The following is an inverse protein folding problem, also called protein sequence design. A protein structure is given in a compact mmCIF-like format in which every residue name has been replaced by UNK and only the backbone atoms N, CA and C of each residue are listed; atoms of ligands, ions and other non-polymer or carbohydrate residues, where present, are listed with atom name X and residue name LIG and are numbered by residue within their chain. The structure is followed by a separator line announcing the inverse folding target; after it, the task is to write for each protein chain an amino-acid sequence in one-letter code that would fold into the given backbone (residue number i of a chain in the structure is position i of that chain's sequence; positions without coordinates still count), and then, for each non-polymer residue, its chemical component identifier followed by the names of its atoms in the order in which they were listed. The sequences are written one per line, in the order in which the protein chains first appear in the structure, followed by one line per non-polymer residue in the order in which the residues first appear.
data_IF_636709932464
#
_entry.id   IF_636709932464
#
_cell.length_a   1.000
_cell.length_b   1.000
_cell.length_c   1.000
_cell.angle_alpha   90.00
_cell.angle_beta   90.00
_cell.angle_gamma   90.00
#
_symmetry.space_group_name_H-M   'P 1'
#
loop_
_entity.id
_entity.type
_entity.pdbx_description
1 polymer ?
#
# COMPACT_ATOMS: atom_id res chain seq x y z
N UNK A 1 10.55 30.07 -4.04
CA UNK A 1 8.55 30.43 -3.88
C UNK A 1 8.45 28.84 -4.41
N UNK A 2 8.87 28.29 -5.45
CA UNK A 2 7.94 26.83 -5.44
C UNK A 2 7.69 25.36 -4.85
N UNK A 3 8.49 25.56 -3.68
CA UNK A 3 8.38 24.67 -2.67
C UNK A 3 7.19 23.86 -1.77
N UNK A 4 6.48 25.21 -1.78
CA UNK A 4 5.23 25.43 -1.02
C UNK A 4 4.17 24.58 -0.97
N UNK A 5 4.32 24.58 -2.68
CA UNK A 5 2.96 23.72 -3.02
C UNK A 5 2.69 22.50 -3.35
N UNK A 6 3.77 21.75 -3.66
CA UNK A 6 4.14 20.30 -3.13
C UNK A 6 3.57 19.63 -1.79
N UNK A 7 4.49 20.42 -0.87
CA UNK A 7 4.00 20.03 0.42
C UNK A 7 2.35 20.36 1.14
N UNK A 8 1.76 21.54 0.31
CA UNK A 8 0.62 21.32 1.16
C UNK A 8 -0.24 20.12 0.08
N UNK A 9 -0.21 19.99 -1.20
CA UNK A 9 -0.84 18.84 -2.15
C UNK A 9 -0.24 17.44 -1.17
N UNK A 10 0.34 17.02 -0.70
CA UNK A 10 1.16 16.04 0.20
C UNK A 10 0.06 15.62 1.52
N UNK A 11 0.32 17.02 2.11
CA UNK A 11 -0.59 17.06 3.62
C UNK A 11 -2.84 16.84 3.24
N UNK A 12 -2.83 17.45 2.30
CA UNK A 12 -3.89 17.41 1.33
C UNK A 12 -3.89 15.81 0.59
N UNK A 13 -3.52 15.14 -0.14
CA UNK A 13 -3.88 13.55 -0.24
C UNK A 13 -3.19 12.78 1.36
N UNK A 14 -2.75 13.17 1.83
CA UNK A 14 -2.76 12.93 3.38
C UNK A 14 -4.01 12.22 4.26
N UNK A 15 -4.41 13.75 4.23
CA UNK A 15 -5.58 14.09 4.80
C UNK A 15 -6.61 13.11 3.76
N UNK A 16 -6.71 13.33 2.83
CA UNK A 16 -8.08 12.00 1.95
C UNK A 16 -7.74 10.83 2.06
N UNK A 17 -6.18 10.48 2.58
CA UNK A 17 -6.43 9.37 2.21
C UNK A 17 -6.67 8.74 4.05
N UNK A 18 -6.13 9.30 5.03
CA UNK A 18 -6.91 9.19 6.13
C UNK A 18 -7.84 9.04 6.16
N UNK A 19 -8.84 10.09 5.38
CA UNK A 19 -10.42 10.25 6.02
C UNK A 19 -10.78 8.88 5.12
N UNK A 20 -10.32 8.90 4.14
CA UNK A 20 -11.15 7.52 2.99
C UNK A 20 -10.74 6.43 3.89
N UNK A 21 -10.21 6.18 4.28
CA UNK A 21 -9.47 4.79 5.35
C UNK A 21 -10.49 4.53 6.54
N UNK A 22 -11.12 5.82 6.71
CA UNK A 22 -11.80 5.74 7.95
C UNK A 22 -12.99 5.24 7.23
N UNK A 23 -13.73 5.75 6.42
CA UNK A 23 -15.05 5.48 5.52
C UNK A 23 -14.90 4.04 5.36
N UNK A 24 -13.54 3.51 4.52
CA UNK A 24 -13.68 2.08 4.09
C UNK A 24 -13.70 1.28 5.43
N UNK A 25 -13.13 1.27 6.69
CA UNK A 25 -13.40 1.33 7.90
C UNK A 25 -14.68 0.52 8.34
N UNK A 26 -15.08 1.93 8.08
CA UNK A 26 -16.68 1.58 8.81
C UNK A 26 -17.35 1.12 7.83
N UNK A 27 -17.65 0.58 6.75
CA UNK A 27 -18.23 -0.45 5.61
C UNK A 27 -17.44 -1.63 5.94
N UNK A 28 -16.21 -2.03 6.02
CA UNK A 28 -15.92 -3.19 6.62
C UNK A 28 -16.69 -3.43 7.84
N UNK A 29 -16.72 -2.81 8.91
CA UNK A 29 -17.45 -2.59 10.24
C UNK A 29 -18.95 -3.13 10.05
N UNK A 30 -19.34 -2.48 9.15
CA UNK A 30 -20.96 -2.65 8.31
C UNK A 30 -21.15 -3.79 8.16
N UNK A 31 -20.14 -4.14 6.95
CA UNK A 31 -20.63 -6.00 6.22
C UNK A 31 -20.27 -6.89 7.00
N UNK A 32 -18.79 -7.04 8.18
CA UNK A 32 -18.62 -7.88 9.00
C UNK A 32 -20.11 -7.63 10.19
N UNK A 33 -20.59 -6.55 10.41
CA UNK A 33 -21.65 -7.34 11.27
C UNK A 33 -22.78 -7.89 10.46
N UNK A 34 -23.38 -7.03 9.27
CA UNK A 34 -24.17 -7.93 8.89
C UNK A 34 -24.43 -9.48 8.52
N UNK A 35 -22.70 -9.87 8.31
CA UNK A 35 -22.48 -11.56 8.11
C UNK A 35 -22.41 -11.89 9.08
N UNK A 36 -22.40 -11.44 10.21
CA UNK A 36 -21.98 -12.34 11.78
C UNK A 36 -20.67 -12.46 11.69
N UNK A 37 -19.45 -11.52 11.04
CA UNK A 37 -18.31 -12.24 10.53
C UNK A 37 -17.33 -10.76 11.12
N UNK A 38 -17.82 -10.61 12.44
CA UNK A 38 -16.61 -9.55 12.96
C UNK A 38 -14.56 -9.67 13.10
N UNK A 39 -14.68 -10.95 13.29
CA UNK A 39 -13.47 -11.46 13.22
C UNK A 39 -13.32 -12.25 11.75
N UNK A 40 -12.26 -11.86 10.61
CA UNK A 40 -11.97 -11.96 9.29
C UNK A 40 -11.78 -13.39 9.52
N UNK A 41 -10.67 -14.12 10.15
CA UNK A 41 -9.85 -15.09 10.25
C UNK A 41 -11.18 -16.32 11.45
N UNK A 42 -11.86 -16.78 10.51
CA UNK A 42 -12.71 -17.48 11.36
C UNK A 42 -13.37 -18.71 10.10
N UNK A 43 -13.73 -19.71 10.16
CA UNK A 43 -14.27 -21.19 9.91
C UNK A 43 -15.52 -20.29 9.03
N UNK A 44 -15.23 -20.26 7.84
CA UNK A 44 -16.46 -20.22 6.57
C UNK A 44 -16.29 -18.76 6.55
N UNK A 45 -15.27 -17.69 6.08
CA UNK A 45 -14.64 -16.50 6.34
C UNK A 45 -15.06 -15.71 5.19
N UNK A 46 -15.84 -16.31 4.14
CA UNK A 46 -16.57 -15.39 3.08
C UNK A 46 -18.07 -16.41 2.75
N UNK A 47 -19.08 -15.89 3.26
CA UNK A 47 -20.20 -16.57 3.19
C UNK A 47 -20.79 -16.45 2.59
N UNK A 48 -21.56 -16.96 1.26
CA UNK A 48 -22.17 -16.49 -0.35
C UNK A 48 -23.46 -16.14 0.38
N UNK A 49 -23.38 -14.68 0.01
CA UNK A 49 -24.31 -13.35 0.49
C UNK A 49 -25.12 -13.57 -0.97
N UNK A 50 -24.60 -13.53 -2.50
CA UNK A 50 -24.87 -13.29 -3.98
C UNK A 50 -24.35 -11.60 -3.80
N UNK A 51 -25.27 -10.56 -3.48
CA UNK A 51 -25.11 -9.47 -4.23
C UNK A 51 -24.18 -8.79 -3.20
N UNK A 52 -24.30 -8.92 -2.23
CA UNK A 52 -23.25 -8.07 -1.07
C UNK A 52 -21.69 -8.44 -1.38
N UNK A 53 -21.50 -10.11 -2.19
CA UNK A 53 -20.14 -10.39 -2.48
C UNK A 53 -19.46 -9.55 -3.68
N UNK A 54 -20.37 -9.54 -4.64
CA UNK A 54 -20.44 -8.63 -5.85
C UNK A 54 -20.15 -7.20 -5.24
N UNK A 55 -21.04 -6.58 -4.62
CA UNK A 55 -20.66 -5.24 -4.19
C UNK A 55 -19.29 -5.00 -3.13
N UNK A 56 -18.61 -5.87 -2.82
CA UNK A 56 -17.69 -5.82 -2.48
C UNK A 56 -16.43 -5.81 -3.41
N UNK A 57 -16.15 -6.69 -4.13
CA UNK A 57 -15.37 -6.82 -5.24
C UNK A 57 -15.10 -5.54 -6.09
N UNK A 58 -16.64 -4.55 -6.25
CA UNK A 58 -16.32 -3.76 -7.00
C UNK A 58 -16.21 -2.47 -5.83
N UNK A 59 -16.44 -2.50 -5.13
CA UNK A 59 -15.82 -1.41 -3.84
C UNK A 59 -14.64 -1.58 -3.68
N UNK A 60 -13.65 -3.08 -3.64
CA UNK A 60 -12.16 -2.82 -3.99
C UNK A 60 -11.84 -2.21 -4.84
N UNK A 61 -12.51 -2.66 -6.55
CA UNK A 61 -12.08 -1.80 -7.50
C UNK A 61 -11.80 -0.80 -7.10
N UNK A 62 -13.00 0.18 -6.51
CA UNK A 62 -13.30 1.54 -7.10
C UNK A 62 -12.06 2.25 -5.93
N UNK A 63 -12.07 1.68 -4.93
CA UNK A 63 -10.57 2.09 -3.69
C UNK A 63 -9.74 2.55 -4.91
N UNK A 64 -9.16 1.09 -5.36
CA UNK A 64 -8.07 1.09 -6.33
C UNK A 64 -8.07 2.03 -7.29
N UNK A 65 -9.10 2.89 -8.01
CA UNK A 65 -9.54 3.71 -8.87
C UNK A 65 -9.31 5.30 -8.29
N UNK A 66 -9.81 5.68 -6.84
CA UNK A 66 -9.76 6.41 -6.03
C UNK A 66 -8.52 7.04 -5.83
N UNK A 67 -7.59 5.85 -5.40
CA UNK A 67 -6.02 6.19 -4.85
C UNK A 67 -5.31 6.84 -6.23
N UNK A 68 -5.85 5.65 -7.39
CA UNK A 68 -5.03 6.42 -8.38
C UNK A 68 -5.44 7.66 -9.38
N UNK A 69 -6.72 8.23 -8.99
CA UNK A 69 -6.91 9.09 -9.48
C UNK A 69 -6.76 10.44 -8.69
N UNK A 70 -6.94 10.48 -7.13
CA UNK A 70 -6.28 11.61 -5.97
C UNK A 70 -4.63 11.77 -6.44
N UNK A 71 -3.82 10.48 -6.84
CA UNK A 71 -2.53 10.42 -7.48
C UNK A 71 -2.34 11.24 -8.07
N UNK A 72 -3.10 11.08 -9.61
CA UNK A 72 -3.32 11.62 -10.72
C UNK A 72 -3.35 13.28 -10.54
N UNK A 73 -4.25 13.60 -9.84
CA UNK A 73 -4.73 15.17 -10.01
C UNK A 73 -3.59 15.76 -9.04
N UNK A 74 -3.06 15.20 -7.88
CA UNK A 74 -1.94 15.95 -7.18
C UNK A 74 -0.51 16.53 -7.80
N UNK A 75 -0.32 15.16 -8.81
CA UNK A 75 1.08 14.85 -9.64
C UNK A 75 0.54 16.11 -10.92
N UNK A 76 2.28 16.83 -10.57
CA UNK A 76 2.71 17.66 -11.83
C UNK A 76 3.14 16.88 -13.37
N UNK A 77 3.71 15.90 -13.11
CA UNK A 77 4.47 14.87 -13.79
C UNK A 77 3.87 13.67 -13.64
N UNK A 78 4.01 13.00 -15.04
CA UNK A 78 3.86 11.06 -14.97
C UNK A 78 4.53 10.68 -13.19
N UNK A 79 5.31 10.90 -13.08
CA UNK A 79 6.80 10.20 -11.53
C UNK A 79 5.92 10.81 -10.64
N UNK A 80 5.87 12.51 -10.79
CA UNK A 80 4.70 12.82 -9.29
C UNK A 80 3.08 12.11 -8.91
N UNK A 81 2.66 11.60 -10.04
CA UNK A 81 1.36 11.57 -10.02
C UNK A 81 1.19 10.15 -9.19
N UNK A 82 2.49 9.10 -10.25
CA UNK A 82 2.72 7.68 -9.46
C UNK A 82 3.15 8.03 -8.09
N UNK A 83 4.11 9.02 -7.83
CA UNK A 83 4.31 8.90 -6.62
C UNK A 83 3.40 9.33 -5.28
N UNK A 84 2.35 9.98 -5.48
CA UNK A 84 1.21 10.28 -4.78
C UNK A 84 0.16 9.42 -4.64
N UNK A 85 0.14 8.78 -5.81
CA UNK A 85 -0.96 7.83 -5.71
C UNK A 85 -0.18 6.40 -4.90
N UNK A 86 0.85 6.13 -4.81
CA UNK A 86 1.34 5.39 -4.06
C UNK A 86 1.47 5.93 -2.58
N UNK A 87 1.91 6.93 -2.39
CA UNK A 87 1.59 8.10 -1.02
C UNK A 87 0.16 7.48 -0.61
N UNK A 88 -0.91 7.73 -0.99
CA UNK A 88 -1.94 7.85 -1.06
C UNK A 88 -2.49 6.09 -0.18
N UNK A 89 -2.03 5.30 -1.25
CA UNK A 89 -2.61 4.19 -1.03
C UNK A 89 -1.66 3.30 0.09
N UNK A 90 -0.28 3.68 0.53
CA UNK A 90 0.08 3.40 1.86
C UNK A 90 -0.61 4.02 3.46
N UNK A 91 -0.45 5.17 2.79
CA UNK A 91 -1.31 5.99 4.27
C UNK A 91 -2.77 5.65 4.81
N UNK A 92 -3.36 5.12 3.15
CA UNK A 92 -4.68 4.39 3.47
C UNK A 92 -4.56 2.93 4.01
N UNK A 93 -4.04 2.40 3.89
CA UNK A 93 -3.82 0.94 4.32
C UNK A 93 -3.19 0.86 5.39
N UNK A 94 -2.69 1.79 6.02
CA UNK A 94 -1.84 1.92 7.85
C UNK A 94 -2.99 2.33 8.11
N UNK A 95 -4.29 3.46 7.55
CA UNK A 95 -5.24 4.26 8.22
C UNK A 95 -5.92 3.14 8.24
N UNK A 96 -6.35 2.47 7.56
CA UNK A 96 -7.24 1.50 7.78
C UNK A 96 -7.70 0.59 9.42
N UNK A 97 -6.38 0.13 9.64
CA UNK A 97 -5.76 -0.64 10.57
C UNK A 97 -6.05 -0.37 11.52
N UNK A 98 -5.32 1.05 11.89
CA UNK A 98 -5.66 2.65 12.54
C UNK A 98 -6.77 2.68 13.39
N UNK A 99 -8.19 2.92 12.07
CA UNK A 99 -9.44 3.07 12.35
C UNK A 99 -9.96 1.60 12.46
N UNK A 100 -9.86 0.21 12.03
CA UNK A 100 -10.35 -1.01 12.10
C UNK A 100 -10.83 -1.51 13.83
N UNK A 101 -9.12 -1.30 14.19
CA UNK A 101 -8.96 -1.50 15.45
C UNK A 101 -10.08 -1.23 16.86
N UNK A 102 -10.37 0.32 16.78
CA UNK A 102 -11.31 0.43 17.82
C UNK A 102 -12.62 0.52 17.33
N UNK A 103 -13.03 0.22 16.07
CA UNK A 103 -14.33 -0.06 15.83
C UNK A 103 -14.78 -1.62 15.79
N UNK A 104 -13.44 -2.57 15.50
CA UNK A 104 -14.15 -3.98 15.48
C UNK A 104 -13.27 -4.49 16.96
N UNK A 105 -12.59 -3.96 17.16
CA UNK A 105 -11.58 -4.42 17.83
C UNK A 105 -10.59 -5.21 16.99
N UNK A 106 -10.49 -5.56 16.16
CA UNK A 106 -9.27 -6.20 15.01
C UNK A 106 -8.42 -5.39 14.50
N UNK A 107 -7.19 -5.50 14.29
CA UNK A 107 -6.42 -6.45 14.51
C UNK A 107 -6.11 -6.72 16.20
N UNK A 108 -5.85 -7.66 16.68
CA UNK A 108 -5.54 -7.95 18.15
C UNK A 108 -4.21 -7.94 18.30
N UNK A 109 -3.47 -8.26 17.52
CA UNK A 109 -1.66 -8.31 17.18
C UNK A 109 -1.53 -8.16 15.94
N UNK A 110 -0.34 -8.01 15.69
CA UNK A 110 0.38 -7.37 14.09
C UNK A 110 0.64 -8.89 13.22
N UNK A 111 0.43 -10.17 14.32
CA UNK A 111 0.77 -11.03 13.36
C UNK A 111 -0.83 -11.68 13.04
N UNK A 112 -2.08 -11.39 13.98
CA UNK A 112 -3.48 -11.99 13.60
C UNK A 112 -3.65 -11.61 11.87
N UNK A 113 -4.66 -12.82 11.40
CA UNK A 113 -4.51 -12.81 9.65
C UNK A 113 -5.65 -12.18 9.40
N UNK A 114 -5.60 -11.61 8.27
CA UNK A 114 -6.79 -10.65 7.52
C UNK A 114 -7.18 -10.92 5.80
N UNK A 115 -7.77 -10.86 5.16
CA UNK A 115 -8.22 -11.01 4.06
C UNK A 115 -8.05 -8.99 3.78
N UNK A 116 -6.91 -9.16 3.29
CA UNK A 116 -6.53 -8.02 2.79
C UNK A 116 -7.03 -7.23 1.59
N UNK A 117 -7.47 -8.15 0.36
CA UNK A 117 -8.12 -7.37 -0.57
C UNK A 117 -8.33 -9.02 -1.35
N UNK A 118 -9.91 -9.09 -2.05
CA UNK A 118 -10.54 -10.23 -3.22
C UNK A 118 -9.90 -9.91 -4.24
N UNK A 119 -9.68 -8.82 -5.02
CA UNK A 119 -9.15 -8.46 -6.64
C UNK A 119 -6.94 -9.26 -6.43
N UNK A 120 -7.16 -10.05 -7.56
CA UNK A 120 -8.15 -10.60 -8.11
C UNK A 120 -8.35 -12.10 -7.59
N UNK A 121 -7.80 -12.57 -6.70
CA UNK A 121 -7.82 -13.71 -5.83
C UNK A 121 -7.83 -13.24 -4.36
N UNK A 122 -8.21 -14.04 -3.07
CA UNK A 122 -8.18 -13.56 -1.57
C UNK A 122 -6.87 -13.49 -1.54
N UNK A 123 -6.47 -12.19 -0.76
CA UNK A 123 -4.97 -11.78 -0.53
C UNK A 123 -5.03 -12.53 0.96
N UNK A 124 -4.56 -13.08 1.79
CA UNK A 124 -4.32 -13.49 2.96
C UNK A 124 -2.96 -13.27 3.67
N UNK A 125 -2.49 -13.07 4.96
CA UNK A 125 -1.74 -13.02 5.10
C UNK A 125 -2.08 -11.84 6.71
N UNK A 126 -1.33 -11.95 7.56
CA UNK A 126 -0.86 -11.38 8.93
C UNK A 126 -0.87 -9.84 8.59
N UNK A 127 -1.53 -8.71 9.30
CA UNK A 127 -1.60 -7.59 9.06
C UNK A 127 -0.51 -6.77 9.09
N UNK A 128 1.21 -7.14 9.81
CA UNK A 128 2.14 -6.88 9.75
C UNK A 128 2.50 -6.46 8.07
N UNK A 129 2.28 -7.81 7.26
CA UNK A 129 2.93 -7.84 5.80
C UNK A 129 2.29 -6.98 4.99
N UNK A 130 0.80 -6.45 4.69
CA UNK A 130 0.90 -5.01 4.05
C UNK A 130 1.15 -3.50 4.66
N UNK A 131 0.71 -3.63 6.20
CA UNK A 131 1.45 -2.82 6.59
C UNK A 131 3.17 -2.15 6.36
N UNK A 132 4.13 -3.75 6.46
CA UNK A 132 5.27 -2.94 6.13
C UNK A 132 5.78 -2.51 4.86
N UNK A 133 4.79 -2.92 3.54
CA UNK A 133 4.60 -2.42 2.62
C UNK A 133 4.26 -1.15 2.09
N UNK A 134 3.11 -0.86 2.87
CA UNK A 134 2.39 0.48 3.30
C UNK A 134 3.42 1.53 3.77
N UNK A 135 4.27 1.06 4.60
CA UNK A 135 5.44 1.62 5.36
C UNK A 135 6.67 2.49 4.07
N UNK A 136 6.53 1.44 3.18
CA UNK A 136 7.63 1.94 1.95
C UNK A 136 6.97 2.66 1.35
N UNK A 137 5.79 2.38 0.66
CA UNK A 137 4.92 3.14 -0.04
C UNK A 137 4.64 4.24 0.22
N UNK A 138 4.41 5.05 1.93
CA UNK A 138 4.91 6.08 2.11
C UNK A 138 5.98 6.80 2.26
N UNK A 139 7.15 6.15 2.55
CA UNK A 139 8.21 6.40 2.16
C UNK A 139 8.83 6.99 0.70
N UNK A 140 8.74 5.80 -0.29
CA UNK A 140 9.01 6.08 -1.90
C UNK A 140 8.07 7.00 -2.37
N UNK A 141 6.96 7.08 -1.97
CA UNK A 141 5.55 7.78 -2.66
C UNK A 141 6.00 9.16 -1.85
N UNK A 142 6.30 9.66 -0.77
CA UNK A 142 6.77 11.23 -0.44
C UNK A 142 7.90 11.25 -0.69
N UNK A 143 9.13 10.54 -1.33
CA UNK A 143 10.44 10.97 -1.89
C UNK A 143 10.18 11.14 -3.02
N UNK A 144 9.22 10.66 -3.99
CA UNK A 144 9.21 10.84 -5.59
C UNK A 144 8.89 12.15 -5.29
N UNK A 145 7.01 12.38 -4.93
CA UNK A 145 5.52 13.10 -4.92
C UNK A 145 6.73 14.62 -4.40
N UNK A 146 7.65 15.35 -3.60
CA UNK A 146 7.80 16.03 -3.04
C UNK A 146 8.86 16.46 -3.83
N UNK A 147 10.03 15.28 -4.47
CA UNK A 147 11.30 16.23 -4.97
C UNK A 147 10.98 16.23 -6.69
N UNK A 148 10.25 15.54 -7.16
CA UNK A 148 10.35 15.18 -8.50
C UNK A 148 9.55 16.50 -9.58
N UNK A 149 10.33 17.33 -10.21
CA UNK A 149 9.90 18.53 -10.94
C UNK A 149 10.28 18.23 -12.29
N UNK A 150 9.86 18.73 -12.91
CA UNK A 150 9.88 18.92 -14.91
C UNK A 150 11.35 19.06 -14.94
N UNK A 151 12.21 19.92 -14.39
CA UNK A 151 13.30 20.12 -14.69
C UNK A 151 14.79 20.14 -13.76
N UNK A 152 14.05 18.75 -12.89
CA UNK A 152 14.68 17.78 -11.77
C UNK A 152 13.67 16.55 -11.83
N UNK A 153 14.41 15.52 -12.83
CA UNK A 153 13.44 14.32 -12.53
C UNK A 153 14.43 13.02 -11.33
N UNK A 154 13.29 12.98 -10.43
CA UNK A 154 13.57 11.86 -9.29
C UNK A 154 12.67 10.78 -9.54
N UNK A 155 13.52 9.91 -9.87
CA UNK A 155 13.01 8.81 -9.90
C UNK A 155 14.27 7.47 -9.70
N UNK A 156 13.71 6.21 -9.43
CA UNK A 156 14.55 5.08 -9.21
C UNK A 156 15.35 4.84 -10.74
N UNK A 157 16.23 3.89 -10.44
CA UNK A 157 16.92 3.66 -11.84
C UNK A 157 16.51 2.59 -12.16
N UNK A 158 16.87 1.97 -13.15
CA UNK A 158 16.03 0.76 -13.76
C UNK A 158 16.19 -0.31 -13.53
N UNK A 159 17.58 -0.50 -12.30
CA UNK A 159 17.71 -2.01 -11.66
C UNK A 159 16.97 -2.10 -10.82
N UNK A 160 16.30 -0.77 -9.96
CA UNK A 160 15.52 -0.39 -9.03
C UNK A 160 14.52 -0.24 -9.37
N UNK A 161 14.03 -0.38 -10.53
CA UNK A 161 12.44 -0.79 -11.05
C UNK A 161 12.35 -2.04 -11.47
N UNK A 162 13.79 -2.59 -11.92
CA UNK A 162 13.32 -4.11 -11.81
C UNK A 162 13.25 -4.68 -10.59
N UNK A 163 13.89 -4.65 -9.51
CA UNK A 163 13.77 -4.95 -8.04
C UNK A 163 12.10 -4.70 -7.39
N UNK A 164 11.58 -3.52 -7.66
CA UNK A 164 10.63 -3.40 -7.39
C UNK A 164 9.61 -4.00 -8.13
N UNK A 165 9.99 -4.66 -9.49
CA UNK A 165 8.58 -5.62 -9.94
C UNK A 165 8.83 -6.93 -10.14
N UNK A 166 9.75 -7.45 -9.25
CA UNK A 166 10.03 -8.32 -8.93
C UNK A 166 9.51 -8.42 -7.31
N UNK A 167 9.78 -7.68 -6.69
CA UNK A 167 9.20 -7.55 -5.17
C UNK A 167 7.96 -7.03 -5.10
N UNK A 168 7.18 -6.80 -6.48
CA UNK A 168 5.46 -6.78 -6.68
C UNK A 168 4.96 -8.06 -6.93
N UNK A 169 5.72 -8.55 -7.68
CA UNK A 169 5.13 -10.20 -8.10
C UNK A 169 5.47 -11.12 -7.40
N UNK A 170 6.33 -10.90 -6.32
CA UNK A 170 6.32 -11.89 -5.07
C UNK A 170 5.43 -11.66 -3.64
N UNK A 171 5.65 -10.39 -3.77
CA UNK A 171 3.96 -10.18 -2.84
C UNK A 171 2.60 -10.94 -3.54
N UNK A 172 2.16 -10.24 -4.79
CA UNK A 172 0.91 -11.37 -5.12
C UNK A 172 0.97 -12.87 -4.81
N UNK A 173 2.50 -13.13 -5.43
CA UNK A 173 2.38 -14.62 -4.90
C UNK A 173 2.43 -14.96 -3.66
N UNK A 174 2.67 -14.40 -2.69
CA UNK A 174 2.74 -14.23 -1.41
C UNK A 174 1.53 -14.68 -0.76
N UNK A 175 0.64 -13.58 -0.93
CA UNK A 175 -0.77 -13.16 -0.72
C UNK A 175 -1.88 -14.24 -1.19
N UNK A 176 -1.67 -14.59 -2.39
CA UNK A 176 -2.45 -15.12 -3.24
C UNK A 176 -2.46 -17.22 -3.37
N UNK A 177 -1.10 -17.33 -2.52
CA UNK A 177 -0.28 -18.50 -2.51
C UNK A 177 -1.44 -19.88 -2.47
N UNK A 178 -2.20 -19.79 -1.58
CA UNK A 178 -3.11 -20.15 -1.16
C UNK A 178 -4.29 -19.99 -1.66
N UNK A 179 -4.65 -19.45 -2.30
CA UNK A 179 -6.26 -19.24 -3.19
C UNK A 179 -5.53 -20.01 -4.66
N UNK A 180 -4.36 -20.20 -4.96
CA UNK A 180 -4.02 -20.21 -6.29
C UNK A 180 -4.11 -21.62 -6.61
N UNK A 181 -3.91 -22.24 -5.33
CA UNK A 181 -3.87 -23.88 -4.87
C UNK A 181 -5.63 -24.29 -5.09
N UNK A 182 -5.78 -23.67 -4.25
CA UNK A 182 -7.69 -24.20 -4.57
C UNK A 182 -8.33 -23.45 -5.63
N UNK A 183 -8.57 -22.23 -6.33
CA UNK A 183 -8.70 -21.85 -6.94
C UNK A 183 -9.53 -22.83 -8.38
N UNK A 184 -8.86 -23.90 -8.74
CA UNK A 184 -9.00 -25.20 -9.56
C UNK A 184 -10.56 -25.83 -8.95
N UNK A 185 -10.55 -25.81 -7.54
CA UNK A 185 -11.56 -26.75 -6.77
C UNK A 185 -12.88 -26.04 -6.78
N UNK A 186 -13.04 -24.71 -7.34
CA UNK A 186 -14.28 -23.64 -7.43
C UNK A 186 -14.20 -23.21 -6.50
N UNK A 187 -15.11 -22.16 -7.06
CA UNK A 187 -16.07 -20.44 -5.79
C UNK A 187 -15.47 -21.10 -4.45
N UNK A 188 -16.40 -22.34 -4.25
CA UNK A 188 -16.80 -22.95 -2.93
C UNK A 188 -15.42 -23.12 -1.87
N UNK A 189 -14.49 -23.55 -3.00
CA UNK A 189 -13.22 -23.86 -2.36
C UNK A 189 -12.51 -22.40 -1.57
N UNK A 190 -12.48 -21.18 -2.56
CA UNK A 190 -11.98 -20.45 -2.42
C UNK A 190 -12.40 -19.68 -1.25
N UNK A 191 -14.40 -20.00 -0.88
CA UNK A 191 -14.44 -18.96 0.20
C UNK A 191 -14.39 -19.75 1.31
N UNK A 192 -14.58 -20.91 1.55
CA UNK A 192 -13.87 -21.97 2.86
C UNK A 192 -12.33 -21.34 2.82
N UNK A 193 -11.67 -21.09 2.17
CA UNK A 193 -9.93 -21.24 2.34
C UNK A 193 -9.59 -20.46 3.90
N UNK A 194 -9.22 -21.42 4.45
CA UNK A 194 -8.53 -20.50 5.57
C UNK A 194 -6.68 -20.94 5.66
N UNK A 195 -6.02 -19.85 5.55
CA UNK A 195 -4.69 -20.40 4.78
C UNK A 195 -4.17 -20.66 7.14
N UNK A 196 -2.90 -20.94 7.06
CA UNK A 196 -2.34 -21.56 8.26
C UNK A 196 -1.07 -21.28 8.44
N UNK A 197 -0.44 -21.04 7.04
CA UNK A 197 1.05 -20.51 7.31
C UNK A 197 1.29 -19.67 6.26
N UNK A 198 2.12 -18.35 6.84
CA UNK A 198 2.14 -17.60 5.68
C UNK A 198 3.79 -17.60 5.34
N UNK A 199 3.85 -17.48 4.28
CA UNK A 199 5.34 -17.42 3.64
C UNK A 199 6.35 -16.52 3.55
N UNK A 200 6.62 -15.94 5.10
CA UNK A 200 7.79 -15.30 5.75
C UNK A 200 9.14 -15.54 4.55
N UNK A 201 9.68 -16.43 4.42
CA UNK A 201 10.81 -15.85 3.94
C UNK A 201 10.80 -14.82 2.51
N UNK A 202 9.71 -15.76 1.48
CA UNK A 202 9.37 -14.95 0.42
C UNK A 202 9.26 -13.68 0.36
N UNK A 203 8.40 -13.61 1.15
CA UNK A 203 7.89 -11.97 1.67
C UNK A 203 8.76 -11.46 2.30
N UNK A 204 10.17 -11.21 3.00
CA UNK A 204 11.02 -10.93 3.28
C UNK A 204 11.86 -10.51 1.74
N UNK A 205 12.04 -11.73 1.34
CA UNK A 205 12.67 -11.16 -0.05
C UNK A 205 11.89 -10.18 -1.02
N UNK A 206 10.82 -10.56 -1.01
CA UNK A 206 10.08 -9.68 -1.87
C UNK A 206 9.89 -7.89 -1.18
N UNK A 207 10.23 -7.92 0.01
CA UNK A 207 10.12 -6.33 1.00
C UNK A 207 11.52 -5.83 0.55
N UNK A 208 12.66 -7.05 0.86
CA UNK A 208 14.31 -6.49 0.51
C UNK A 208 13.98 -5.86 -0.98
N UNK A 209 13.24 -6.09 -2.27
CA UNK A 209 13.44 -5.83 -3.59
C UNK A 209 12.39 -4.19 -3.46
N UNK A 210 11.63 -4.65 -2.73
CA UNK A 210 10.46 -3.50 -2.84
C UNK A 210 11.04 -2.12 -2.01
N UNK A 211 12.12 -1.99 -1.06
CA UNK A 211 12.75 -1.57 -0.01
C UNK A 211 14.50 -0.82 -1.12
N UNK A 212 14.34 -1.48 -2.37
CA UNK A 212 15.52 -0.85 -3.06
C UNK A 212 15.48 0.19 -3.45
N UNK A 213 14.44 0.99 -4.42
CA UNK A 213 14.22 1.70 -4.65
C UNK A 213 14.11 3.13 -3.47
N UNK A 214 13.32 2.91 -2.40
CA UNK A 214 13.51 3.67 -1.28
C UNK A 214 14.58 4.42 -0.98
N UNK A 215 16.00 2.95 -0.33
CA UNK A 215 16.87 3.16 -0.44
C UNK A 215 17.69 4.11 -0.98
N UNK A 216 17.16 3.76 -2.12
CA UNK A 216 18.13 4.50 -3.61
C UNK A 216 18.22 6.01 -3.67
N UNK A 217 16.93 6.25 -3.93
CA UNK A 217 16.68 7.53 -3.32
C UNK A 217 16.50 8.35 -2.54
N UNK A 218 16.46 7.88 -0.86
CA UNK A 218 17.17 8.13 -0.30
C UNK A 218 18.88 8.77 0.22
N UNK A 219 19.61 7.69 -0.50
CA UNK A 219 20.75 7.88 -0.48
C UNK A 219 21.26 9.23 -1.65
N UNK A 220 20.31 8.94 -2.44
CA UNK A 220 20.28 10.02 -3.88
C UNK A 220 20.36 11.41 -3.17
N UNK A 221 19.13 11.92 -2.29
CA UNK A 221 18.24 13.00 -1.74
C UNK A 221 19.37 13.08 -0.75
N UNK A 222 20.36 12.27 0.29
CA UNK A 222 20.90 12.97 1.01
C UNK A 222 22.36 13.44 0.27
N UNK A 223 22.99 12.99 -0.48
CA UNK A 223 23.77 13.37 -1.38
C UNK A 223 23.85 14.60 -2.42
N UNK A 224 22.64 14.83 -2.27
CA UNK A 224 22.03 16.26 -3.44
C UNK A 224 21.68 17.62 -2.03
N UNK A 225 21.81 17.24 -0.59
CA UNK A 225 22.03 18.01 -0.12
C UNK A 225 23.11 18.49 0.82
N UNK A 226 24.17 17.14 0.44
CA UNK A 226 25.65 17.52 0.85
C UNK A 226 26.36 18.10 -0.03
N UNK A 227 26.21 17.92 -1.21
CA UNK A 227 26.80 18.39 -2.16
C UNK A 227 26.66 19.63 -3.07
N UNK A 228 25.25 20.38 -2.19
CA UNK A 228 24.80 21.88 -2.14
C UNK A 228 25.55 22.81 -1.88
N UNK A 229 25.61 24.04 -1.91
CA UNK A 229 26.61 25.50 -2.10
C UNK A 229 27.02 25.67 -0.78
N UNK A 230 26.29 25.14 0.34
CA UNK A 230 27.03 25.15 1.08
C UNK A 230 28.28 24.38 1.53
N UNK A 231 28.74 23.59 0.54
CA UNK A 231 30.02 22.88 0.58
C UNK A 231 30.96 23.87 -0.10
N UNK A 232 30.70 25.06 -1.21
CA UNK A 232 31.42 25.33 -2.08
C UNK A 232 32.01 27.17 -1.26
N UNK A 233 31.15 27.58 0.01
CA UNK A 233 31.13 28.39 0.79
C UNK A 233 32.59 28.12 1.34
N UNK A 234 32.94 27.04 1.80
CA UNK A 234 33.69 26.81 2.95
C UNK A 234 35.56 26.61 1.91
N UNK A 235 35.03 26.44 0.55
CA UNK A 235 36.24 26.55 -0.44
C UNK A 235 36.90 27.78 -0.94
N UNK A 236 36.16 28.47 -0.70
CA UNK A 236 36.05 29.53 -1.61
C UNK A 236 37.17 31.00 -0.62
N UNK A 237 37.32 30.76 0.87
CA UNK A 237 38.12 31.17 1.75
C UNK A 237 39.58 30.99 2.18
N UNK A 238 40.14 29.97 1.24
CA UNK A 238 41.44 29.78 1.21
C UNK A 238 42.17 30.04 -0.14
#
# INVERSE_FOLDING_TARGET
MKTNNSWRRWWVVVLFAVAMAWVEAAVVLYLRTMLNRIEPYQPNPLPDVGVLGHAELIREAATLVMLATVGWLAGQTMRSRVGFAVLAFGVWDIGYYLFLRPLTGWPRSLLDWDILFLLPLPWWGPVLAPAAIAALMVMGGSLVALNDTVERPFWPGRFSLAATAVGVMLMLYVFMADAIQVVSQGEQALRKLLPVRFLWPLYLLGLVCLGVPVVELAIRLARERVGGPLATADAATE
#
